data_IF_568081283539
#
_entry.id   IF_568081283539
#
_cell.length_a   1.000
_cell.length_b   1.000
_cell.length_c   1.000
_cell.angle_alpha   90.00
_cell.angle_beta   90.00
_cell.angle_gamma   90.00
#
_symmetry.space_group_name_H-M   'P 1'
#
loop_
_entity.id
_entity.type
_entity.pdbx_description
1 polymer ?
#
# COMPACT_ATOMS: atom_id res chain seq x y z
N UNK A 1 -45.65 -1.67 -53.33
CA UNK A 1 -47.44 -2.19 -53.75
C UNK A 1 -46.78 -3.83 -53.99
N UNK A 2 -48.13 -4.44 -53.92
CA UNK A 2 -48.22 -5.98 -53.57
C UNK A 2 -47.86 -6.57 -52.61
N UNK A 3 -47.84 -6.71 -51.11
CA UNK A 3 -49.04 -7.85 -50.77
C UNK A 3 -48.93 -9.39 -50.83
N UNK A 4 -49.07 -10.63 -50.23
CA UNK A 4 -49.84 -10.61 -49.10
C UNK A 4 -49.67 -12.00 -48.36
N UNK A 5 -50.41 -12.33 -47.31
CA UNK A 5 -50.77 -13.67 -46.30
C UNK A 5 -49.58 -14.47 -46.05
N UNK A 6 -49.11 -14.62 -44.48
CA UNK A 6 -50.32 -15.29 -43.27
C UNK A 6 -50.45 -16.08 -43.50
N UNK A 7 -49.54 -16.80 -42.11
CA UNK A 7 -50.34 -18.28 -41.47
C UNK A 7 -50.06 -18.22 -39.78
N UNK A 8 -51.23 -18.14 -38.91
CA UNK A 8 -51.49 -17.92 -37.98
C UNK A 8 -51.76 -19.61 -37.29
N UNK A 9 -51.14 -19.63 -36.33
CA UNK A 9 -51.46 -20.96 -35.17
C UNK A 9 -51.81 -20.76 -33.89
N UNK A 10 -52.76 -20.59 -33.34
CA UNK A 10 -53.42 -20.20 -31.90
C UNK A 10 -53.03 -21.63 -30.99
N UNK A 11 -52.36 -21.73 -29.90
CA UNK A 11 -52.64 -22.57 -28.86
C UNK A 11 -53.33 -21.96 -27.62
N UNK A 12 -54.32 -22.27 -27.31
CA UNK A 12 -54.78 -22.37 -25.69
C UNK A 12 -54.58 -23.50 -25.41
N UNK A 13 -54.43 -23.51 -23.75
CA UNK A 13 -54.22 -24.30 -22.84
C UNK A 13 -54.81 -23.79 -21.45
N UNK A 14 -56.13 -23.56 -21.03
CA UNK A 14 -56.75 -23.11 -19.96
C UNK A 14 -57.09 -24.86 -19.30
N UNK A 15 -56.69 -25.29 -18.14
CA UNK A 15 -57.61 -26.29 -17.33
C UNK A 15 -56.55 -26.34 -15.71
N UNK A 16 -57.42 -26.23 -14.49
CA UNK A 16 -57.89 -26.72 -13.81
C UNK A 16 -57.75 -26.48 -12.68
N UNK A 17 -58.43 -25.22 -11.53
CA UNK A 17 -57.95 -25.37 -9.96
C UNK A 17 -58.07 -26.43 -9.95
N UNK A 18 -57.22 -27.19 -8.72
CA UNK A 18 -57.99 -28.05 -7.43
C UNK A 18 -57.58 -27.35 -6.59
N UNK A 19 -57.87 -26.83 -5.30
CA UNK A 19 -57.73 -26.30 -3.79
C UNK A 19 -57.40 -27.65 -3.19
N UNK A 20 -56.30 -28.05 -2.67
CA UNK A 20 -56.41 -28.77 -1.27
C UNK A 20 -55.42 -27.85 -0.32
N UNK A 21 -55.88 -27.90 0.79
CA UNK A 21 -55.24 -27.32 1.89
C UNK A 21 -54.29 -28.75 2.09
N UNK A 22 -53.39 -28.58 2.75
CA UNK A 22 -52.92 -28.98 4.58
C UNK A 22 -52.25 -27.55 5.40
N UNK A 23 -53.02 -27.74 6.23
CA UNK A 23 -52.69 -27.37 7.87
C UNK A 23 -51.73 -28.11 8.44
N UNK A 24 -50.32 -27.93 8.29
CA UNK A 24 -49.33 -28.50 9.36
C UNK A 24 -48.43 -27.48 10.28
N UNK A 25 -49.00 -26.86 11.04
CA UNK A 25 -47.45 -26.05 12.29
C UNK A 25 -46.58 -25.53 12.11
N UNK A 26 -46.56 -24.19 12.75
CA UNK A 26 -45.22 -23.18 12.90
C UNK A 26 -44.56 -23.95 13.70
N UNK A 27 -43.58 -24.47 12.88
CA UNK A 27 -42.28 -25.12 14.01
C UNK A 27 -41.40 -23.66 14.47
N UNK A 28 -41.90 -23.04 15.56
CA UNK A 28 -41.21 -22.33 16.17
C UNK A 28 -39.94 -22.96 16.92
N UNK A 29 -38.39 -22.64 15.95
CA UNK A 29 -37.40 -22.78 16.32
C UNK A 29 -36.80 -21.70 17.20
N UNK A 30 -37.54 -22.10 18.65
CA UNK A 30 -36.73 -21.25 19.73
C UNK A 30 -35.42 -21.78 20.09
N UNK A 31 -34.72 -21.05 19.36
CA UNK A 31 -32.83 -21.29 20.02
C UNK A 31 -33.20 -20.53 21.55
N UNK A 32 -33.65 -21.54 22.40
CA UNK A 32 -32.94 -21.08 23.53
C UNK A 32 -31.55 -21.58 23.90
N UNK A 33 -31.09 -20.01 23.70
CA UNK A 33 -29.69 -20.20 24.09
C UNK A 33 -29.72 -20.17 25.61
N UNK A 34 -29.38 -21.31 26.31
CA UNK A 34 -28.85 -21.04 27.76
C UNK A 34 -27.70 -20.87 28.14
N UNK A 35 -27.45 -19.81 28.65
CA UNK A 35 -26.95 -18.56 29.56
C UNK A 35 -25.88 -19.74 29.73
N UNK A 36 -24.71 -19.82 28.87
CA UNK A 36 -23.61 -19.71 29.37
C UNK A 36 -23.04 -18.71 30.17
N UNK A 37 -23.06 -19.32 31.79
CA UNK A 37 -22.08 -17.69 32.64
C UNK A 37 -21.31 -18.23 32.60
N UNK A 38 -20.40 -17.65 31.75
CA UNK A 38 -18.74 -17.50 31.91
C UNK A 38 -18.38 -16.85 32.83
N UNK A 39 -18.23 -17.38 34.15
CA UNK A 39 -17.52 -17.44 35.50
C UNK A 39 -16.59 -16.89 34.87
N UNK A 40 -15.76 -15.79 34.74
CA UNK A 40 -14.46 -15.55 34.75
C UNK A 40 -14.20 -15.06 36.25
N UNK A 41 -14.00 -15.92 36.78
CA UNK A 41 -13.29 -15.99 38.06
C UNK A 41 -12.38 -14.79 37.84
N UNK A 42 -12.73 -13.58 38.44
CA UNK A 42 -11.91 -12.48 39.08
C UNK A 42 -11.16 -13.06 40.11
N UNK A 43 -9.80 -13.00 39.58
CA UNK A 43 -8.84 -13.39 40.62
C UNK A 43 -8.83 -11.79 40.94
N UNK A 44 -8.50 -11.85 42.65
CA UNK A 44 -8.66 -11.05 43.87
C UNK A 44 -7.19 -9.98 43.35
N UNK A 45 -7.82 -8.78 43.24
CA UNK A 45 -7.18 -7.81 43.15
C UNK A 45 -5.89 -7.21 44.00
N UNK A 46 -5.97 -8.41 45.01
CA UNK A 46 -4.79 -8.01 46.23
C UNK A 46 -3.23 -8.92 45.63
N UNK A 47 -3.39 -9.68 44.09
CA UNK A 47 -1.66 -10.35 44.23
C UNK A 47 -1.35 -10.30 42.48
N UNK A 48 -2.13 -9.16 41.85
CA UNK A 48 -0.78 -8.97 40.44
C UNK A 48 0.64 -8.61 41.15
N UNK A 49 1.08 -9.21 41.25
CA UNK A 49 2.81 -9.19 41.37
C UNK A 49 3.11 -9.09 39.91
N UNK A 50 3.03 -8.17 39.42
CA UNK A 50 3.94 -7.54 38.38
C UNK A 50 5.41 -7.77 38.25
N UNK A 51 6.02 -9.08 37.69
CA UNK A 51 7.43 -9.40 37.90
C UNK A 51 8.04 -8.42 36.89
N UNK A 52 9.19 -8.37 37.05
CA UNK A 52 10.34 -7.58 36.18
C UNK A 52 10.39 -7.97 35.00
N UNK A 53 10.37 -9.34 34.71
CA UNK A 53 10.03 -9.83 33.65
C UNK A 53 8.79 -9.76 33.20
N UNK A 54 7.94 -8.76 33.21
CA UNK A 54 6.73 -8.21 32.28
C UNK A 54 6.98 -6.63 32.04
N UNK A 55 7.91 -5.98 32.65
CA UNK A 55 8.91 -5.04 32.52
C UNK A 55 9.69 -4.94 31.01
N UNK A 56 10.25 -6.05 31.01
CA UNK A 56 10.79 -6.57 30.37
C UNK A 56 10.35 -7.06 28.76
N UNK A 57 9.41 -8.00 29.01
CA UNK A 57 8.25 -8.01 27.87
C UNK A 57 7.14 -6.69 27.34
N UNK A 58 7.88 -5.73 27.81
CA UNK A 58 7.14 -4.27 27.49
C UNK A 58 8.68 -3.94 26.89
N UNK A 59 9.85 -5.11 26.33
CA UNK A 59 10.39 -4.52 25.49
C UNK A 59 10.57 -3.54 24.72
N UNK A 60 10.76 -2.10 24.34
CA UNK A 60 10.61 -1.73 23.80
C UNK A 60 10.23 -1.35 22.30
N UNK A 61 8.64 -1.82 22.35
CA UNK A 61 7.81 -1.17 21.23
C UNK A 61 9.08 -0.79 20.06
N UNK A 62 9.77 -1.48 19.17
CA UNK A 62 11.00 -0.78 17.98
C UNK A 62 10.03 -0.13 16.97
N UNK A 63 8.58 -0.03 16.74
CA UNK A 63 7.86 0.60 15.81
C UNK A 63 8.05 1.82 15.91
N UNK A 64 8.14 2.88 14.85
CA UNK A 64 8.16 4.61 14.88
C UNK A 64 6.80 4.67 15.44
N UNK A 65 6.70 6.26 16.22
CA UNK A 65 5.26 6.85 16.51
C UNK A 65 5.31 7.98 15.59
N UNK A 66 4.15 8.42 15.35
CA UNK A 66 4.19 9.80 15.08
C UNK A 66 4.30 10.16 13.11
N UNK A 67 4.61 8.78 12.79
CA UNK A 67 5.05 8.89 11.50
C UNK A 67 3.75 9.28 10.32
N UNK A 68 4.20 10.26 9.66
CA UNK A 68 2.79 10.83 8.58
C UNK A 68 3.36 11.01 7.16
N UNK A 69 3.43 9.81 6.68
CA UNK A 69 4.00 9.48 5.43
C UNK A 69 2.85 9.28 4.19
N UNK A 70 3.36 10.02 3.07
CA UNK A 70 2.50 9.43 1.94
C UNK A 70 3.66 8.89 0.71
N UNK A 71 3.16 7.83 0.21
CA UNK A 71 3.81 7.06 -0.74
C UNK A 71 3.46 6.88 -2.17
N UNK A 72 3.99 7.68 -3.28
CA UNK A 72 3.48 7.34 -4.70
C UNK A 72 4.04 6.73 -5.36
N UNK A 73 3.29 5.98 -6.36
CA UNK A 73 4.22 5.10 -6.98
C UNK A 73 3.38 3.84 -8.27
N UNK A 74 3.83 3.33 -8.45
CA UNK A 74 3.45 2.07 -8.96
C UNK A 74 3.01 0.66 -8.45
N UNK A 75 2.98 -0.56 -9.22
CA UNK A 75 3.28 -1.52 -8.27
C UNK A 75 4.35 -1.99 -7.58
N UNK A 76 5.00 -1.24 -7.70
CA UNK A 76 6.69 -1.58 -7.08
C UNK A 76 6.75 -0.98 -5.77
N UNK A 77 6.20 0.39 -5.52
CA UNK A 77 5.96 0.80 -4.12
C UNK A 77 5.06 0.03 -3.65
N UNK A 78 4.06 -0.38 -4.28
CA UNK A 78 2.69 -1.32 -3.48
C UNK A 78 3.29 -2.39 -2.76
N UNK A 79 4.32 -2.90 -3.09
CA UNK A 79 4.79 -4.16 -1.87
C UNK A 79 5.60 -3.72 -1.20
N UNK A 80 6.74 -2.73 -1.48
CA UNK A 80 7.52 -1.83 -0.21
C UNK A 80 6.15 -1.71 1.02
N UNK A 81 5.22 -0.77 0.69
CA UNK A 81 4.36 -0.17 1.68
C UNK A 81 3.49 -1.17 2.40
N UNK A 82 3.00 -2.42 1.75
CA UNK A 82 2.56 -3.41 2.39
C UNK A 82 3.76 -3.99 3.28
N UNK A 83 4.45 -4.31 3.10
CA UNK A 83 5.57 -4.92 3.95
C UNK A 83 6.21 -3.61 5.39
N UNK A 84 5.49 -2.12 4.97
CA UNK A 84 5.73 -1.52 5.68
C UNK A 84 4.65 -1.85 6.68
N UNK A 85 3.22 -1.70 6.59
CA UNK A 85 2.15 -1.79 6.81
C UNK A 85 2.22 -2.87 8.13
N UNK A 86 2.58 -3.73 7.06
CA UNK A 86 3.18 -5.21 8.34
C UNK A 86 3.55 -5.21 9.01
N UNK A 87 4.45 -4.68 9.19
CA UNK A 87 5.69 -4.30 9.95
C UNK A 87 4.95 -2.97 11.30
N UNK A 88 4.19 -2.20 10.71
CA UNK A 88 3.94 -1.21 12.24
C UNK A 88 2.60 -1.95 12.49
N UNK A 89 1.94 -2.97 12.28
CA UNK A 89 0.94 -3.48 12.32
C UNK A 89 1.33 -4.56 13.56
N UNK A 90 2.43 -5.51 13.26
CA UNK A 90 2.40 -6.70 13.88
C UNK A 90 3.99 -6.25 14.81
N UNK A 91 4.96 -5.41 14.69
CA UNK A 91 6.25 -4.66 15.44
C UNK A 91 6.76 -6.39 13.98
N UNK A 92 6.75 -6.54 13.20
CA UNK A 92 7.85 -7.93 13.12
C UNK A 92 7.60 -7.81 11.08
N UNK A 93 9.10 -8.02 10.63
CA UNK A 93 9.10 -8.18 8.96
C UNK A 93 8.03 -8.80 9.02
N UNK A 94 7.40 -9.39 7.24
CA UNK A 94 6.96 -10.16 6.34
C UNK A 94 7.90 -11.34 6.48
N UNK A 95 7.85 -12.86 6.74
CA UNK A 95 8.32 -13.85 7.32
C UNK A 95 8.21 -14.52 5.88
N UNK A 96 9.61 -14.67 4.38
CA UNK A 96 9.39 -15.25 3.19
C UNK A 96 8.75 -16.83 3.13
N UNK A 97 8.99 -17.39 4.55
CA UNK A 97 8.37 -18.90 4.56
C UNK A 97 6.64 -18.62 5.09
N UNK A 98 6.26 -17.43 5.68
CA UNK A 98 4.84 -17.42 6.09
C UNK A 98 3.84 -17.80 4.54
N UNK A 99 2.96 -18.31 4.86
CA UNK A 99 1.79 -19.01 3.82
C UNK A 99 0.69 -18.59 4.60
N UNK A 100 -0.36 -17.81 3.65
CA UNK A 100 0.03 -17.12 2.13
C UNK A 100 0.47 -15.95 2.40
N UNK A 101 2.20 -16.08 0.93
CA UNK A 101 2.80 -15.14 1.15
C UNK A 101 2.11 -14.00 0.90
N UNK A 102 1.82 -12.76 1.69
CA UNK A 102 1.07 -11.63 1.28
C UNK A 102 1.79 -10.78 -0.13
N UNK A 103 3.51 -10.59 -0.31
CA UNK A 103 3.68 -10.23 -1.17
C UNK A 103 3.37 -11.27 -3.22
N UNK A 104 2.69 -12.16 -2.71
CA UNK A 104 2.52 -12.95 -3.79
C UNK A 104 1.13 -13.09 -4.33
N UNK A 105 0.59 -12.20 -4.52
CA UNK A 105 -0.64 -12.15 -5.35
C UNK A 105 -1.32 -13.39 -6.22
N UNK A 106 -0.38 -13.51 -6.77
CA UNK A 106 -0.61 -14.77 -7.91
C UNK A 106 -1.10 -16.17 -6.81
N UNK A 107 -0.77 -16.44 -5.51
CA UNK A 107 -1.14 -17.66 -4.89
C UNK A 107 -2.70 -18.11 -4.64
N UNK A 108 -3.13 -16.43 -4.65
CA UNK A 108 -4.54 -16.03 -4.59
C UNK A 108 -5.36 -16.42 -6.02
N UNK A 109 -6.83 -17.33 -5.58
CA UNK A 109 -7.38 -17.58 -6.91
C UNK A 109 -7.98 -15.73 -8.07
N UNK A 110 -7.79 -14.78 -7.27
CA UNK A 110 -8.07 -13.36 -8.37
C UNK A 110 -7.21 -12.67 -7.10
N UNK A 111 -7.17 -11.24 -7.86
CA UNK A 111 -6.42 -10.39 -7.06
C UNK A 111 -7.54 -9.67 -6.35
N UNK A 112 -9.03 -9.99 -6.65
CA UNK A 112 -9.72 -9.33 -5.87
C UNK A 112 -9.88 -10.50 -4.44
N UNK A 113 -9.44 -11.16 -4.71
CA UNK A 113 -9.16 -12.01 -3.12
C UNK A 113 -8.63 -11.99 -2.49
N UNK A 114 -6.90 -11.56 -3.09
CA UNK A 114 -5.76 -10.39 -2.08
C UNK A 114 -5.77 -9.51 -1.97
N UNK A 115 -6.28 -8.60 -2.55
CA UNK A 115 -7.14 -7.44 -1.57
C UNK A 115 -7.63 -7.81 -0.75
N UNK A 116 -9.01 -8.30 -0.63
CA UNK A 116 -10.17 -9.00 0.21
C UNK A 116 -9.06 -9.54 1.07
N UNK A 117 -8.28 -10.37 0.59
CA UNK A 117 -7.47 -10.90 2.28
C UNK A 117 -6.57 -9.68 3.24
N UNK A 118 -5.59 -9.18 1.76
CA UNK A 118 -4.94 -7.99 2.46
C UNK A 118 -5.60 -6.88 3.23
N UNK A 119 -7.16 -6.59 3.21
CA UNK A 119 -7.82 -5.28 3.70
C UNK A 119 -8.15 -6.38 5.27
N UNK A 120 -9.02 -7.74 4.89
CA UNK A 120 -8.83 -8.21 5.94
C UNK A 120 -8.03 -7.98 7.13
N UNK A 121 -6.56 -8.07 6.67
CA UNK A 121 -5.27 -8.88 7.69
C UNK A 121 -4.75 -7.08 8.25
N UNK A 122 -5.31 -5.90 7.57
CA UNK A 122 -5.14 -4.51 8.52
C UNK A 122 -6.17 -4.03 8.71
N UNK A 123 -6.76 -4.77 9.01
CA UNK A 123 -8.15 -4.14 9.79
C UNK A 123 -8.10 -4.18 10.98
N UNK A 124 -8.88 -2.87 11.68
CA UNK A 124 -9.33 -1.96 11.53
C UNK A 124 -8.67 -0.79 10.78
N UNK A 125 -7.36 -0.75 11.19
CA UNK A 125 -6.10 0.59 10.67
C UNK A 125 -6.45 0.83 9.57
N UNK A 126 -6.49 0.11 8.52
CA UNK A 126 -6.30 0.13 7.03
C UNK A 126 -7.60 0.28 6.25
N UNK A 127 -7.45 1.39 5.54
CA UNK A 127 -8.79 1.26 4.37
C UNK A 127 -8.01 1.42 3.02
N UNK A 128 -8.53 0.62 1.67
CA UNK A 128 -8.49 0.27 0.72
C UNK A 128 -9.80 1.07 -0.25
N UNK A 129 -9.13 2.03 -0.86
CA UNK A 129 -10.06 2.31 -2.51
C UNK A 129 -9.41 1.67 -3.33
N UNK A 130 -9.61 0.70 -3.34
CA UNK A 130 -8.98 -0.35 -4.22
C UNK A 130 -10.04 -1.58 -5.60
N UNK A 131 -10.15 -0.64 -6.15
CA UNK A 131 -10.86 -1.07 -7.33
C UNK A 131 -10.24 -1.72 -9.07
N UNK A 132 -10.27 -2.72 -9.42
CA UNK A 132 -9.47 -3.05 -10.72
C UNK A 132 -10.19 -3.47 -12.18
N UNK A 133 -10.46 -2.92 -12.52
CA UNK A 133 -11.03 -3.25 -14.07
C UNK A 133 -10.46 -3.84 -15.09
N UNK A 134 -9.30 -3.45 -14.90
CA UNK A 134 -8.17 -4.11 -15.65
C UNK A 134 -6.39 -3.58 -15.15
N UNK A 135 -5.15 -3.40 -16.34
CA UNK A 135 -3.92 -3.27 -15.46
C UNK A 135 -3.57 -1.65 -15.95
N UNK A 136 -4.51 -0.89 -16.33
CA UNK A 136 -4.80 0.91 -16.40
C UNK A 136 -5.66 1.18 -15.83
N UNK A 137 -6.62 1.06 -15.20
CA UNK A 137 -8.15 1.57 -15.14
C UNK A 137 -8.11 0.89 -13.45
N UNK A 138 -6.71 0.16 -12.67
CA UNK A 138 -6.77 -0.08 -11.34
C UNK A 138 -6.84 1.25 -10.58
N UNK A 139 -7.23 0.99 -9.49
CA UNK A 139 -7.57 2.01 -8.23
C UNK A 139 -6.55 1.25 -7.02
N UNK A 140 -5.72 1.35 -6.50
CA UNK A 140 -5.58 0.68 -5.51
C UNK A 140 -4.89 1.29 -4.17
N UNK A 141 -5.39 3.03 -4.18
CA UNK A 141 -5.16 3.89 -2.64
C UNK A 141 -5.19 3.12 -1.63
N UNK A 142 -4.71 3.23 -0.78
CA UNK A 142 -4.42 2.10 0.83
C UNK A 142 -4.40 3.28 1.81
N UNK A 143 -4.99 3.73 3.07
CA UNK A 143 -4.66 4.36 4.18
C UNK A 143 -4.84 3.84 5.40
N UNK A 144 -3.59 4.11 5.91
CA UNK A 144 -3.66 3.10 7.23
C UNK A 144 -2.97 4.09 8.31
N UNK A 145 -4.02 4.02 9.66
CA UNK A 145 -3.78 4.56 10.80
C UNK A 145 -3.93 3.55 11.84
N UNK A 146 -3.05 4.52 13.01
CA UNK A 146 -2.90 3.00 14.02
C UNK A 146 -2.70 4.30 15.57
N UNK A 147 -2.83 2.77 16.37
CA UNK A 147 -2.67 4.09 18.01
C UNK A 147 -1.55 4.36 18.37
N UNK A 148 -0.65 4.44 17.70
CA UNK A 148 0.97 5.27 17.72
C UNK A 148 1.21 6.11 17.04
N UNK A 149 -0.15 7.06 16.22
CA UNK A 149 -0.53 8.35 15.37
C UNK A 149 0.60 8.28 14.43
N UNK A 150 0.89 6.60 13.51
CA UNK A 150 1.17 6.38 12.35
C UNK A 150 -0.08 6.87 11.42
N UNK A 151 0.21 7.70 10.37
CA UNK A 151 -0.88 7.62 8.93
C UNK A 151 0.40 7.33 7.65
N UNK A 152 0.19 6.38 7.20
CA UNK A 152 0.65 5.88 6.01
C UNK A 152 -0.12 5.71 4.93
N UNK A 153 -0.15 6.37 3.69
CA UNK A 153 -0.83 6.58 2.73
C UNK A 153 -0.53 6.02 1.59
N UNK A 154 -0.80 5.22 0.97
CA UNK A 154 0.15 5.47 -0.61
C UNK A 154 -1.21 5.53 -1.33
N UNK A 155 -1.06 5.84 -2.91
CA UNK A 155 -1.60 6.53 -4.06
C UNK A 155 -0.61 5.86 -5.32
N UNK A 156 -1.62 5.01 -5.82
CA UNK A 156 -0.91 4.41 -7.09
C UNK A 156 -0.93 5.08 -8.19
N UNK A 157 -0.02 5.44 -8.84
CA UNK A 157 0.27 6.34 -9.66
C UNK A 157 1.15 5.43 -11.05
N UNK A 158 0.65 4.42 -12.04
CA UNK A 158 0.76 4.08 -13.26
C UNK A 158 1.38 5.15 -14.10
N UNK A 159 2.61 5.58 -13.84
CA UNK A 159 3.61 6.51 -14.97
C UNK A 159 2.32 7.63 -15.71
N UNK A 160 1.82 7.86 -16.46
CA UNK A 160 0.83 8.98 -17.28
C UNK A 160 -0.08 8.30 -17.03
N UNK A 161 -0.90 7.70 -16.03
CA UNK A 161 -1.82 7.28 -16.10
C UNK A 161 -2.71 8.20 -14.93
N UNK A 162 -4.23 8.71 -15.02
CA UNK A 162 -4.80 9.73 -14.19
C UNK A 162 -4.74 8.86 -12.83
N UNK A 163 -4.65 9.82 -11.69
CA UNK A 163 -4.38 9.59 -10.20
C UNK A 163 -6.02 9.42 -9.61
N UNK A 164 -6.38 8.67 -8.77
CA UNK A 164 -7.50 8.86 -8.11
C UNK A 164 -7.31 8.72 -6.53
N UNK A 165 -8.37 9.13 -5.66
CA UNK A 165 -8.29 8.72 -4.18
C UNK A 165 -9.59 9.60 -3.38
N UNK A 166 -9.34 9.52 -2.06
CA UNK A 166 -10.16 10.57 -1.15
C UNK A 166 -9.17 10.98 0.09
N UNK A 167 -10.00 12.21 0.67
CA UNK A 167 -9.23 12.76 1.22
C UNK A 167 -8.82 12.38 2.68
N UNK A 168 -9.60 11.71 3.23
CA UNK A 168 -10.00 11.00 4.58
C UNK A 168 -10.34 10.18 4.38
N UNK A 169 -9.60 8.89 4.99
CA UNK A 169 -9.51 7.82 4.91
C UNK A 169 -11.05 6.68 5.68
N UNK A 170 -11.77 7.83 6.52
CA UNK A 170 -12.99 7.68 7.10
C UNK A 170 -13.93 7.68 6.06
N UNK A 171 -14.16 8.32 4.70
CA UNK A 171 -14.84 8.07 3.87
C UNK A 171 -14.72 7.06 2.58
N UNK A 172 -13.83 6.14 3.14
CA UNK A 172 -13.06 5.05 1.89
C UNK A 172 -14.58 4.04 2.32
N UNK A 173 -14.35 3.46 3.66
CA UNK A 173 -15.64 3.09 4.48
C UNK A 173 -16.92 3.60 3.82
N UNK A 174 -17.22 4.63 2.90
CA UNK A 174 -19.14 4.60 2.57
C UNK A 174 -19.39 3.72 2.16
N UNK A 175 -20.09 3.11 1.96
CA UNK A 175 -21.21 2.11 0.67
C UNK A 175 -21.18 2.00 -0.10
N UNK A 176 -20.82 3.72 -0.67
CA UNK A 176 -20.81 3.48 -2.40
C UNK A 176 -19.62 2.98 -2.78
N UNK A 177 -18.56 3.43 -1.84
CA UNK A 177 -16.94 2.78 -2.41
C UNK A 177 -17.41 1.00 -2.40
N UNK A 178 -17.96 0.16 -1.99
CA UNK A 178 -18.36 -0.87 -1.62
C UNK A 178 -19.26 -1.24 -2.89
N UNK A 179 -20.40 -0.25 -2.64
CA UNK A 179 -21.13 -0.87 -4.08
C UNK A 179 -20.25 -0.80 -5.31
N UNK A 180 -19.79 0.39 -5.61
CA UNK A 180 -19.19 0.40 -7.15
C UNK A 180 -18.41 -0.78 -7.30
N UNK A 181 -17.16 -1.19 -6.09
CA UNK A 181 -16.85 -2.72 -6.33
C UNK A 181 -18.06 -3.71 -6.88
N UNK A 182 -19.11 -3.73 -6.50
CA UNK A 182 -20.11 -5.01 -6.90
C UNK A 182 -20.86 -4.77 -8.14
N UNK A 183 -21.19 -3.37 -8.41
CA UNK A 183 -22.39 -3.27 -9.47
C UNK A 183 -21.67 -3.27 -10.64
N UNK A 184 -20.70 -2.41 -10.84
CA UNK A 184 -20.31 -1.39 -12.18
C UNK A 184 -19.75 -2.33 -13.30
N UNK A 185 -20.79 -3.29 -13.96
CA UNK A 185 -20.17 -3.60 -15.16
C UNK A 185 -20.22 -2.61 -16.31
N UNK A 186 -20.88 -1.13 -15.93
CA UNK A 186 -20.45 0.03 -16.66
C UNK A 186 -19.43 0.37 -16.94
N UNK A 187 -18.74 0.51 -17.93
CA UNK A 187 -17.02 1.30 -18.26
C UNK A 187 -16.70 2.40 -16.99
N UNK A 188 -17.61 3.45 -16.50
CA UNK A 188 -17.20 4.30 -16.20
C UNK A 188 -16.57 4.63 -14.50
N UNK A 189 -15.70 5.59 -15.14
CA UNK A 189 -14.92 5.38 -13.34
C UNK A 189 -16.24 6.18 -12.65
N UNK A 190 -15.27 6.30 -11.28
CA UNK A 190 -16.14 6.63 -10.12
C UNK A 190 -16.01 8.18 -10.12
N UNK A 191 -17.03 8.80 -9.47
CA UNK A 191 -17.31 10.40 -9.97
C UNK A 191 -16.27 11.24 -9.25
N UNK A 192 -15.15 10.76 -8.19
CA UNK A 192 -14.22 10.69 -7.90
C UNK A 192 -12.97 10.74 -8.60
N UNK A 193 -13.06 10.45 -10.01
CA UNK A 193 -11.63 10.35 -10.83
C UNK A 193 -11.09 11.77 -10.94
N UNK A 194 -10.36 12.25 -10.26
CA UNK A 194 -9.48 13.25 -10.83
C UNK A 194 -8.61 12.73 -11.65
N UNK A 195 -7.90 14.05 -12.63
CA UNK A 195 -7.15 13.92 -14.00
C UNK A 195 -5.91 14.32 -13.53
N UNK A 196 -5.18 14.12 -12.08
CA UNK A 196 -3.94 15.16 -11.82
C UNK A 196 -2.38 14.57 -12.39
N UNK A 197 -2.10 15.59 -12.90
CA UNK A 197 -0.17 15.39 -12.93
C UNK A 197 0.45 15.57 -11.48
N UNK A 198 1.82 15.27 -11.44
CA UNK A 198 2.23 15.09 -10.57
C UNK A 198 2.13 16.22 -9.31
N UNK A 199 2.29 17.35 -10.12
CA UNK A 199 1.79 18.76 -9.59
C UNK A 199 0.29 18.98 -8.89
N UNK A 200 -0.62 18.37 -9.40
CA UNK A 200 -1.33 19.09 -9.67
C UNK A 200 -2.22 17.42 -7.94
N UNK A 201 -1.49 16.21 -7.99
CA UNK A 201 -1.40 15.83 -7.34
C UNK A 201 -1.36 16.06 -5.85
N UNK A 202 -0.51 16.64 -5.75
CA UNK A 202 0.46 17.10 -4.44
C UNK A 202 -0.60 18.17 -4.32
N UNK A 203 -0.50 19.52 -4.83
CA UNK A 203 -1.40 20.32 -4.08
C UNK A 203 -2.80 20.05 -4.26
N UNK A 204 -3.59 19.40 -5.04
CA UNK A 204 -4.83 19.14 -4.80
C UNK A 204 -5.13 18.40 -4.02
N UNK A 205 -4.25 17.04 -3.56
CA UNK A 205 -4.62 16.23 -2.95
C UNK A 205 -3.63 15.66 -1.67
N UNK A 206 -2.58 15.20 -1.95
CA UNK A 206 -1.53 14.84 -1.27
C UNK A 206 -1.26 16.30 0.28
N UNK A 207 -1.43 17.29 0.28
CA UNK A 207 -1.45 18.09 0.68
C UNK A 207 -2.79 18.83 1.35
N UNK A 208 -4.14 18.34 1.35
CA UNK A 208 -5.08 18.15 1.75
C UNK A 208 -5.69 16.96 2.66
N UNK A 209 -4.61 16.04 2.46
CA UNK A 209 -5.15 14.36 3.51
C UNK A 209 -4.78 15.15 4.67
N UNK A 210 -5.67 14.43 5.62
CA UNK A 210 -5.99 14.22 6.93
C UNK A 210 -5.71 13.21 7.76
N UNK A 211 -4.51 13.53 8.55
CA UNK A 211 -3.80 14.07 8.44
C UNK A 211 -2.67 14.34 7.68
N UNK A 212 -2.17 15.98 7.66
CA UNK A 212 -1.47 15.95 6.13
C UNK A 212 -0.05 15.64 6.63
N UNK A 213 0.58 14.62 5.29
CA UNK A 213 1.78 14.05 5.27
C UNK A 213 2.66 14.86 5.37
N UNK A 214 4.09 14.76 6.09
CA UNK A 214 5.23 15.44 6.44
C UNK A 214 5.76 15.15 5.28
N UNK A 215 5.95 13.68 4.83
CA UNK A 215 6.94 13.01 4.07
C UNK A 215 6.23 12.75 2.55
N UNK A 216 6.60 12.91 1.90
CA UNK A 216 6.41 12.04 0.76
C UNK A 216 7.22 11.55 -0.07
N UNK A 217 7.00 10.10 -0.44
CA UNK A 217 8.26 9.53 -0.72
C UNK A 217 7.14 8.91 -2.28
N UNK A 218 8.31 9.50 -3.46
CA UNK A 218 7.67 9.19 -4.66
C UNK A 218 8.55 8.52 -5.53
N UNK A 219 8.29 7.60 -7.03
CA UNK A 219 8.91 6.73 -7.36
C UNK A 219 8.63 7.24 -8.54
N UNK A 220 8.84 6.88 -9.78
CA UNK A 220 9.79 6.83 -11.43
C UNK A 220 8.71 5.38 -11.69
N UNK A 221 8.65 4.54 -11.01
CA UNK A 221 8.14 3.14 -11.63
C UNK A 221 8.68 2.82 -12.58
N UNK A 222 8.01 1.50 -13.58
CA UNK A 222 8.08 0.83 -14.18
C UNK A 222 7.50 1.37 -15.47
N UNK A 223 6.27 1.95 -15.57
CA UNK A 223 5.54 2.46 -16.15
C UNK A 223 6.13 3.99 -17.14
N UNK A 224 5.88 4.35 -18.40
CA UNK A 224 6.52 6.02 -18.81
C UNK A 224 5.73 7.03 -18.14
N UNK A 225 6.44 7.79 -17.92
CA UNK A 225 6.47 9.11 -16.89
C UNK A 225 7.12 10.26 -17.47
N UNK A 226 6.79 11.56 -17.36
CA UNK A 226 7.30 12.58 -17.60
C UNK A 226 8.33 13.00 -16.41
N UNK A 227 8.55 12.62 -15.17
CA UNK A 227 9.52 13.67 -14.53
C UNK A 227 10.96 13.72 -14.94
N UNK A 228 11.63 12.84 -15.92
CA UNK A 228 12.36 13.62 -16.82
C UNK A 228 12.33 15.17 -17.24
N UNK A 229 11.75 15.60 -17.01
CA UNK A 229 10.82 16.95 -17.91
C UNK A 229 11.71 17.75 -16.34
N UNK A 230 12.47 18.90 -16.92
CA UNK A 230 12.95 19.73 -15.74
C UNK A 230 12.27 20.47 -14.94
N UNK A 231 10.93 20.93 -16.31
CA UNK A 231 9.50 21.40 -15.75
C UNK A 231 8.60 20.62 -14.71
N UNK A 232 8.19 19.73 -14.95
CA UNK A 232 7.80 18.89 -14.15
C UNK A 232 8.60 18.89 -12.88
N UNK A 233 9.60 18.76 -12.47
CA UNK A 233 10.56 18.33 -11.43
C UNK A 233 10.63 20.04 -10.68
N UNK A 234 10.32 21.29 -11.54
CA UNK A 234 10.77 22.56 -10.60
C UNK A 234 9.35 22.52 -10.17
N UNK A 235 8.20 22.10 -11.34
CA UNK A 235 6.96 22.16 -10.13
C UNK A 235 6.55 21.48 -9.21
N UNK A 236 6.89 20.17 -9.38
CA UNK A 236 7.10 19.35 -7.80
C UNK A 236 7.41 19.84 -6.71
N UNK A 237 8.81 20.37 -6.91
CA UNK A 237 9.39 21.08 -5.65
C UNK A 237 8.88 22.25 -5.42
N UNK A 238 8.06 22.92 -6.38
CA UNK A 238 7.32 23.96 -6.16
C UNK A 238 5.99 23.95 -5.09
N UNK A 239 5.26 22.73 -5.28
CA UNK A 239 4.44 22.18 -4.46
C UNK A 239 4.86 21.96 -3.53
N UNK A 240 5.96 21.02 -3.43
CA UNK A 240 5.97 20.49 -1.84
C UNK A 240 6.91 22.11 -1.08
N UNK A 241 7.24 22.67 -1.76
CA UNK A 241 8.05 23.55 -0.71
C UNK A 241 6.52 24.58 -0.06
N UNK A 242 5.41 24.84 -0.95
CA UNK A 242 4.33 25.48 -0.64
C UNK A 242 3.65 24.65 0.36
N UNK A 243 3.55 23.41 0.73
CA UNK A 243 2.74 22.83 1.69
C UNK A 243 3.49 21.91 2.77
N UNK A 244 5.02 22.81 2.54
CA UNK A 244 5.73 21.89 3.46
C UNK A 244 5.89 20.66 3.69
N UNK A 245 5.81 20.33 2.45
CA UNK A 245 5.53 18.60 2.74
C UNK A 245 7.58 18.41 2.26
N UNK A 246 7.95 17.22 3.12
CA UNK A 246 9.40 16.61 2.49
C UNK A 246 9.39 15.61 1.49
N UNK A 247 10.01 16.27 0.34
CA UNK A 247 9.34 15.65 -0.73
C UNK A 247 10.60 14.38 -0.82
N UNK A 248 10.58 12.70 -1.00
CA UNK A 248 12.13 12.20 -1.13
C UNK A 248 11.96 11.46 -2.19
N UNK A 249 12.35 11.58 -2.95
CA UNK A 249 12.29 10.58 -4.12
C UNK A 249 13.55 9.55 -3.98
N UNK A 250 12.71 8.30 -4.28
CA UNK A 250 13.10 6.86 -4.23
C UNK A 250 12.97 6.46 -5.81
N UNK A 251 14.50 5.96 -5.96
CA UNK A 251 15.13 5.48 -7.38
C UNK A 251 14.38 3.76 -7.95
N UNK A 252 14.11 3.99 -8.50
CA UNK A 252 13.66 2.65 -9.33
C UNK A 252 14.28 1.69 -8.92
N UNK A 253 14.11 0.60 -8.58
CA UNK A 253 14.73 -0.91 -8.28
C UNK A 253 14.96 -1.61 -9.74
N UNK A 254 16.04 -2.35 -10.09
CA UNK A 254 16.51 -2.94 -10.91
C UNK A 254 15.48 -4.04 -11.09
N UNK A 255 14.82 -4.18 -12.38
CA UNK A 255 14.63 -5.61 -12.62
C UNK A 255 15.22 -6.94 -12.56
N UNK A 256 14.68 -8.21 -12.17
CA UNK A 256 15.41 -9.50 -12.31
C UNK A 256 16.08 -10.14 -13.64
N UNK A 257 17.35 -10.47 -13.86
CA UNK A 257 18.03 -10.67 -14.60
C UNK A 257 18.80 -9.52 -15.32
N UNK A 258 18.23 -8.52 -15.07
CA UNK A 258 19.65 -7.53 -15.52
C UNK A 258 21.51 -7.57 -15.23
N UNK A 259 22.02 -7.52 -16.26
CA UNK A 259 23.39 -8.09 -16.38
C UNK A 259 24.09 -6.67 -16.24
N UNK A 260 23.36 -5.86 -17.14
CA UNK A 260 24.68 -4.51 -16.84
C UNK A 260 24.10 -3.54 -16.19
N UNK A 261 25.22 -3.05 -14.91
CA UNK A 261 24.62 -1.70 -14.18
C UNK A 261 24.68 -0.52 -14.89
N UNK A 262 23.30 0.28 -15.44
CA UNK A 262 22.58 1.18 -15.78
C UNK A 262 21.38 2.03 -15.07
N UNK A 263 21.81 2.92 -14.83
CA UNK A 263 21.48 3.99 -13.84
C UNK A 263 20.39 3.99 -14.81
N UNK A 264 18.65 4.03 -14.33
CA UNK A 264 17.83 4.93 -14.88
C UNK A 264 17.92 6.80 -14.80
N UNK A 265 18.32 7.27 -16.30
CA UNK A 265 18.97 8.74 -16.13
C UNK A 265 17.68 9.56 -15.51
N UNK A 266 16.27 9.13 -15.53
CA UNK A 266 15.85 10.01 -14.23
C UNK A 266 15.85 10.02 -13.06
N UNK A 267 16.84 8.88 -12.15
CA UNK A 267 17.05 8.31 -10.84
C UNK A 267 18.41 9.27 -11.06
N UNK A 268 19.12 9.19 -11.78
CA UNK A 268 20.28 9.87 -11.80
C UNK A 268 19.97 11.72 -11.88
N UNK A 269 19.65 12.13 -12.46
CA UNK A 269 19.20 13.31 -12.12
C UNK A 269 18.53 13.84 -11.30
N UNK A 270 17.36 13.14 -10.25
CA UNK A 270 16.84 13.34 -9.87
C UNK A 270 17.39 13.22 -8.15
N UNK A 271 18.18 12.03 -8.21
CA UNK A 271 18.91 11.60 -6.87
C UNK A 271 20.33 12.71 -7.11
N UNK A 272 20.48 13.00 -8.17
CA UNK A 272 21.84 13.30 -8.31
C UNK A 272 21.94 14.86 -7.98
N UNK A 273 20.95 15.70 -7.38
CA UNK A 273 20.72 16.96 -7.37
C UNK A 273 19.28 17.64 -6.98
N UNK A 274 18.36 17.14 -8.00
CA UNK A 274 17.11 18.06 -8.14
C UNK A 274 16.42 17.74 -6.68
N UNK A 275 16.37 16.56 -6.28
CA UNK A 275 15.81 16.47 -5.45
C UNK A 275 17.21 16.20 -4.14
N UNK A 276 16.91 16.89 -3.24
CA UNK A 276 17.56 17.29 -1.70
C UNK A 276 17.52 15.90 -0.91
N UNK A 277 16.66 15.32 -0.96
CA UNK A 277 16.31 14.16 -0.60
C UNK A 277 16.12 12.79 -1.10
N UNK A 278 17.17 11.96 -1.26
CA UNK A 278 17.20 10.42 -2.15
C UNK A 278 17.07 9.14 -0.97
N UNK A 279 16.10 8.24 -1.35
CA UNK A 279 16.76 6.84 -1.14
C UNK A 279 16.88 5.71 -2.69
N UNK A 280 18.73 5.71 -2.19
CA UNK A 280 18.87 4.98 -3.12
C UNK A 280 18.63 3.39 -3.17
N UNK A 281 18.28 2.94 -3.87
CA UNK A 281 17.99 1.65 -4.53
C UNK A 281 19.03 0.58 -5.55
N UNK A 282 19.89 1.48 -5.89
CA UNK A 282 21.21 0.75 -6.67
C UNK A 282 21.64 -0.31 -6.08
N UNK A 283 21.67 -1.19 -4.62
CA UNK A 283 21.84 -2.23 -4.35
C UNK A 283 21.12 -2.92 -4.87
N UNK A 284 19.77 -2.95 -5.25
CA UNK A 284 18.87 -4.14 -6.21
C UNK A 284 19.56 -4.16 -7.19
N UNK A 285 20.39 -3.68 -7.78
CA UNK A 285 21.12 -4.62 -8.57
C UNK A 285 21.82 -5.90 -8.50
N UNK A 286 22.89 -5.91 -7.25
CA UNK A 286 22.80 -7.02 -6.79
C UNK A 286 22.02 -8.22 -6.30
N UNK A 287 20.91 -7.35 -6.38
CA UNK A 287 19.83 -8.76 -5.81
C UNK A 287 19.78 -10.22 -6.55
N UNK A 288 20.12 -11.05 -5.51
CA UNK A 288 19.59 -12.89 -6.58
C UNK A 288 18.20 -12.71 -7.21
N UNK A 289 18.33 -13.56 -7.98
CA UNK A 289 17.24 -13.51 -8.62
C UNK A 289 16.00 -14.63 -8.24
N UNK A 290 16.24 -15.22 -6.94
CA UNK A 290 15.82 -15.92 -5.65
C UNK A 290 15.19 -14.59 -5.41
N UNK A 291 15.01 -13.76 -4.88
CA UNK A 291 14.59 -12.67 -4.36
C UNK A 291 13.47 -12.05 -5.02
N UNK A 292 13.14 -12.40 -6.33
CA UNK A 292 12.46 -11.79 -7.36
C UNK A 292 11.14 -12.69 -7.51
N UNK A 293 9.91 -12.12 -7.15
CA UNK A 293 8.05 -12.57 -7.32
C UNK A 293 7.76 -12.77 -8.70
N UNK A 294 8.68 -11.73 -9.38
CA UNK A 294 8.12 -11.56 -10.87
C UNK A 294 9.79 -11.06 -11.59
N UNK A 295 9.36 -10.30 -12.90
CA UNK A 295 10.27 -9.57 -13.73
C UNK A 295 10.58 -8.60 -12.87
N UNK A 296 9.95 -7.76 -11.58
CA UNK A 296 9.98 -6.48 -11.10
C UNK A 296 9.62 -6.59 -9.67
N UNK A 297 9.45 -7.46 -9.00
CA UNK A 297 8.90 -7.30 -8.27
C UNK A 297 9.62 -8.27 -6.51
N UNK A 298 9.90 -8.01 -5.91
CA UNK A 298 10.88 -8.24 -4.76
C UNK A 298 10.23 -9.09 -4.24
N UNK A 299 10.07 -10.16 -3.32
CA UNK A 299 9.63 -10.95 -1.82
C UNK A 299 9.92 -9.72 -0.81
N UNK A 300 9.96 -10.98 0.33
CA UNK A 300 9.50 -10.10 1.47
C UNK A 300 11.08 -9.41 1.76
N UNK A 301 12.54 -10.14 2.15
CA UNK A 301 13.60 -9.49 2.56
C UNK A 301 14.06 -8.45 2.09
N UNK A 302 13.89 -8.06 0.84
CA UNK A 302 14.43 -7.11 0.14
C UNK A 302 13.30 -5.91 0.23
N UNK A 303 12.03 -5.77 0.11
CA UNK A 303 11.06 -4.87 1.14
C UNK A 303 11.15 -4.24 2.13
N UNK A 304 11.60 -5.48 2.99
CA UNK A 304 12.08 -5.19 4.02
C UNK A 304 13.44 -4.31 4.42
N UNK A 305 14.73 -4.39 3.81
CA UNK A 305 15.75 -3.87 4.01
C UNK A 305 15.47 -2.14 3.13
N UNK A 306 14.40 -1.94 2.13
CA UNK A 306 13.47 -0.66 1.40
C UNK A 306 13.27 0.01 2.77
N UNK A 307 12.20 -1.02 3.54
CA UNK A 307 11.65 0.10 4.26
C UNK A 307 12.66 0.56 5.21
N UNK A 308 13.37 -0.76 6.20
CA UNK A 308 14.61 0.03 6.95
C UNK A 308 15.69 1.21 6.90
N UNK A 309 15.66 1.19 5.45
CA UNK A 309 16.68 2.40 5.08
C UNK A 309 15.67 3.64 4.90
N UNK A 310 14.51 3.78 4.03
CA UNK A 310 13.45 4.67 4.05
C UNK A 310 13.21 5.17 6.01
N UNK A 311 12.94 4.21 6.81
CA UNK A 311 12.71 4.62 8.13
C UNK A 311 13.45 5.02 9.22
N UNK A 312 15.01 4.94 8.59
CA UNK A 312 16.19 5.32 8.98
C UNK A 312 16.37 6.55 8.87
N UNK A 313 16.11 6.98 7.42
CA UNK A 313 16.58 8.18 6.20
C UNK A 313 15.29 9.06 7.16
N UNK A 314 14.07 8.99 7.83
CA UNK A 314 13.69 9.75 8.04
C UNK A 314 13.15 9.57 9.28
N UNK A 315 14.39 9.24 10.21
CA UNK A 315 14.19 9.40 11.74
C UNK A 315 13.54 8.12 12.56
N UNK A 316 12.32 7.54 11.74
CA UNK A 316 11.46 5.79 12.17
C UNK A 316 11.90 5.06 12.91
N UNK A 317 13.67 4.61 12.84
CA UNK A 317 14.30 3.91 13.15
C UNK A 317 15.37 4.72 13.74
N UNK A 318 16.41 3.64 14.66
CA UNK A 318 17.78 3.78 15.26
C UNK A 318 18.60 3.70 13.67
N UNK A 319 19.37 4.40 13.65
CA UNK A 319 20.97 4.57 13.21
C UNK A 319 21.29 3.14 13.00
N UNK A 320 21.31 2.18 12.48
CA UNK A 320 22.08 0.55 12.16
C UNK A 320 21.43 -0.28 12.45
N UNK A 321 20.05 0.38 12.24
CA UNK A 321 18.76 -1.01 12.22
C UNK A 321 18.62 -1.45 10.73
N UNK A 322 19.26 -0.47 9.60
CA UNK A 322 19.53 -1.28 8.41
C UNK A 322 20.36 -2.39 8.39
N UNK A 323 20.17 -3.42 8.27
CA UNK A 323 20.67 -4.83 7.76
C UNK A 323 21.97 -5.00 6.69
N UNK A 324 22.86 -5.92 6.92
CA UNK A 324 23.94 -5.86 5.65
C UNK A 324 22.99 -6.56 4.42
N UNK A 325 22.82 -6.13 3.25
CA UNK A 325 22.63 -6.70 2.09
C UNK A 325 23.06 -7.49 1.69
N UNK A 326 24.31 -8.03 2.47
CA UNK A 326 25.16 -9.36 2.02
C UNK A 326 24.43 -10.03 1.73
N UNK A 327 23.43 -10.66 2.15
CA UNK A 327 22.92 -11.73 2.38
C UNK A 327 21.86 -12.02 1.25
N UNK A 328 21.31 -11.36 0.41
CA UNK A 328 20.64 -11.09 -0.54
C UNK A 328 21.25 -10.87 -2.01
N UNK A 329 22.85 -11.06 -2.40
CA UNK A 329 23.43 -10.31 -3.17
C UNK A 329 23.57 -12.22 -4.26
N UNK A 330 24.05 -11.82 -5.20
CA UNK A 330 23.79 -12.30 -6.45
C UNK A 330 25.76 -13.67 -6.30
N UNK A 331 26.40 -12.67 -5.48
CA UNK A 331 27.75 -13.14 -5.89
C UNK A 331 27.72 -13.13 -4.15
N UNK A 332 28.35 -13.64 -3.36
CA UNK A 332 28.89 -13.53 -1.43
C UNK A 332 29.72 -12.35 -1.73
N UNK A 333 29.50 -11.22 -1.42
CA UNK A 333 30.16 -9.95 -0.99
C UNK A 333 31.22 -10.25 -0.04
N UNK A 334 32.43 -10.33 -0.44
CA UNK A 334 33.51 -10.33 0.55
C UNK A 334 33.65 -8.70 1.39
N UNK A 335 33.10 -8.28 2.23
CA UNK A 335 32.96 -6.96 2.63
C UNK A 335 34.38 -5.98 1.93
N UNK A 336 33.96 -4.80 1.58
CA UNK A 336 33.65 -3.48 2.73
C UNK A 336 32.53 -2.90 2.84
N UNK A 337 31.92 -2.71 3.60
CA UNK A 337 31.28 -1.82 4.76
C UNK A 337 31.23 -0.49 3.60
N UNK A 338 30.50 0.06 2.85
CA UNK A 338 30.57 1.67 2.52
C UNK A 338 29.78 2.13 3.00
N UNK A 339 30.07 2.25 4.33
CA UNK A 339 29.34 3.50 5.36
C UNK A 339 29.32 4.84 3.88
N UNK A 340 27.74 5.17 3.98
CA UNK A 340 26.87 6.59 3.57
C UNK A 340 27.41 7.90 4.63
N UNK A 341 29.00 7.86 4.47
CA UNK A 341 29.01 9.04 4.99
C UNK A 341 29.92 9.75 4.08
N UNK A 342 30.07 10.58 3.41
CA UNK A 342 30.48 11.92 2.76
C UNK A 342 30.09 11.96 1.72
N UNK A 343 29.18 11.75 0.95
CA UNK A 343 28.51 13.20 0.16
C UNK A 343 27.71 14.19 -0.32
N UNK A 344 27.05 14.32 1.51
CA UNK A 344 26.08 15.73 1.87
C UNK A 344 27.29 16.18 2.87
N UNK A 345 27.91 17.31 2.65
CA UNK A 345 28.55 18.25 3.07
C UNK A 345 27.51 19.49 3.25
N UNK A 346 26.60 19.40 4.33
CA UNK A 346 25.89 20.51 4.11
C UNK A 346 26.46 21.91 5.01
N UNK A 347 26.22 22.89 4.74
CA UNK A 347 26.39 24.05 4.84
C UNK A 347 26.38 24.61 6.01
N UNK A 348 27.75 24.76 6.76
CA UNK A 348 28.30 25.87 7.77
C UNK A 348 28.36 27.45 7.20
N UNK A 349 26.86 27.98 7.20
CA UNK A 349 26.64 29.26 7.60
C UNK A 349 26.20 30.10 9.14
N UNK A 350 27.83 29.96 9.62
CA UNK A 350 27.66 31.07 10.67
C UNK A 350 28.34 32.51 10.17
N UNK A 351 27.27 33.07 9.98
CA UNK A 351 27.24 34.33 9.96
C UNK A 351 27.45 35.40 11.15
N UNK A 352 28.38 35.52 11.98
CA UNK A 352 28.36 36.95 12.83
C UNK A 352 29.67 37.54 13.17
N UNK A 353 29.63 38.74 12.84
CA UNK A 353 29.86 40.08 12.22
C UNK A 353 30.11 40.47 11.72
#
# INVERSE_FOLDING_TARGET
>A
MKTLRSIFIFLLGIITIFTLRPSVTSLFISNKFDSLEFRLDLADPSEVNITANSLDALASDTRPRNLNLAMVGDSVTRFQYISLIYFLSTGYWIDDRERPDLLKPRMRSSWNDWLNYSNTLFSPHEQCDCFRFDNYRSIENRYFQDNRNNSVIMIVKFGSARVHGFYTWERVNRREVRMLQITNRSQQFPPHAWDYNWTDLIQQHIAKLAPKPEFLVFNAGIHRHNLGSPMVQQEIQTALRQHSIIGIFKTTSFPKAVRTFQKHPVDEALCGGVFPNCVNLDWTFNVSDSHYIDKHHFDSPVNTLMNQQLLEYIGGLQKGAYGSVSYLTKTPVLSPVISVREQYGMFSNSTTA
#
